data_IF_744769885806
#
_entry.id   IF_744769885806
#
_cell.length_a   1.000
_cell.length_b   1.000
_cell.length_c   1.000
_cell.angle_alpha   90.00
_cell.angle_beta   90.00
_cell.angle_gamma   90.00
#
_symmetry.space_group_name_H-M   'P 1'
#
loop_
_entity.id
_entity.type
_entity.pdbx_description
1 polymer ?
#
# COMPACT_ATOMS: atom_id res chain seq x y z
N UNK A 1 -19.69 3.02 -1.82
CA UNK A 1 -20.59 1.53 -1.79
C UNK A 1 -20.71 0.73 -2.79
N UNK A 2 -20.44 1.33 -3.97
CA UNK A 2 -20.22 0.25 -5.48
C UNK A 2 -19.36 -0.86 -5.16
N UNK A 3 -18.31 -0.40 -4.61
CA UNK A 3 -16.50 -0.83 -4.74
C UNK A 3 -16.59 -1.85 -3.13
N UNK A 4 -17.36 -1.42 -2.14
CA UNK A 4 -17.26 -2.11 -0.94
C UNK A 4 -18.22 -3.19 -1.70
N UNK A 5 -19.62 -3.26 -1.86
CA UNK A 5 -20.52 -3.91 -2.75
C UNK A 5 -19.88 -4.96 -2.95
N UNK A 6 -18.70 -4.78 -4.23
CA UNK A 6 -18.05 -5.59 -5.46
C UNK A 6 -16.88 -6.55 -4.61
N UNK A 7 -16.56 -6.02 -3.31
CA UNK A 7 -15.28 -6.64 -2.89
C UNK A 7 -15.93 -7.57 -1.68
N UNK A 8 -16.91 -6.76 -1.05
CA UNK A 8 -18.28 -8.56 -0.25
C UNK A 8 -18.38 -9.13 -1.00
N UNK A 9 -18.92 -9.33 -2.32
CA UNK A 9 -19.19 -10.38 -3.24
C UNK A 9 -18.26 -11.30 -3.61
N UNK A 10 -16.93 -10.23 -3.64
CA UNK A 10 -15.99 -11.31 -3.93
C UNK A 10 -15.32 -12.21 -2.54
N UNK A 11 -15.32 -11.48 -1.55
CA UNK A 11 -14.90 -12.27 -0.27
C UNK A 11 -16.18 -13.48 0.23
N UNK A 12 -17.22 -13.29 -0.38
CA UNK A 12 -18.32 -14.03 0.26
C UNK A 12 -18.18 -14.96 -1.30
N UNK A 13 -17.67 -15.33 -2.56
CA UNK A 13 -18.04 -15.92 -3.47
C UNK A 13 -16.63 -16.99 -4.16
N UNK A 14 -15.70 -16.04 -3.22
CA UNK A 14 -14.01 -16.45 -4.09
C UNK A 14 -14.00 -17.77 -2.95
N UNK A 15 -13.22 -18.94 -4.24
CA UNK A 15 -12.72 -20.28 -3.50
C UNK A 15 -11.34 -20.26 -3.46
N UNK A 16 -10.48 -21.28 -2.75
CA UNK A 16 -9.37 -21.44 -3.23
C UNK A 16 -8.47 -21.74 -4.39
N UNK A 17 -9.71 -21.74 -5.50
CA UNK A 17 -9.70 -22.02 -6.71
C UNK A 17 -10.22 -21.03 -7.81
N UNK A 18 -10.07 -19.61 -7.27
CA UNK A 18 -10.61 -18.75 -7.99
C UNK A 18 -9.49 -17.57 -8.32
N UNK A 19 -9.45 -16.77 -9.35
CA UNK A 19 -8.46 -15.84 -9.21
C UNK A 19 -9.19 -14.74 -9.40
N UNK A 20 -8.49 -13.90 -7.99
CA UNK A 20 -8.93 -12.74 -7.72
C UNK A 20 -8.27 -11.59 -8.06
N UNK A 21 -8.68 -10.58 -8.91
CA UNK A 21 -7.90 -9.28 -8.99
C UNK A 21 -8.61 -7.80 -8.45
N UNK A 22 -7.25 -7.49 -7.90
CA UNK A 22 -7.93 -6.16 -7.28
C UNK A 22 -7.06 -4.93 -7.20
N UNK A 23 -7.81 -3.66 -8.20
CA UNK A 23 -7.44 -2.50 -8.46
C UNK A 23 -7.32 -1.36 -7.95
N UNK A 24 -6.66 -0.49 -6.91
CA UNK A 24 -6.64 0.73 -6.16
C UNK A 24 -7.62 -0.02 -5.49
N UNK A 25 -8.06 -0.47 -4.31
CA UNK A 25 -9.15 -0.42 -3.91
C UNK A 25 -8.81 0.60 -2.16
N UNK A 26 -10.02 1.12 -1.71
CA UNK A 26 -9.85 2.23 -0.91
C UNK A 26 -9.89 3.79 -1.42
N UNK A 27 -9.17 3.89 -2.83
CA UNK A 27 -9.43 4.99 -3.20
C UNK A 27 -10.28 6.19 -3.13
N UNK A 28 -11.97 5.77 -2.69
CA UNK A 28 -13.14 6.75 -2.56
C UNK A 28 -13.34 7.30 -1.44
N UNK A 29 -12.39 7.09 -0.34
CA UNK A 29 -12.21 7.59 0.98
C UNK A 29 -10.97 7.86 1.37
N UNK A 30 -11.16 7.70 2.78
CA UNK A 30 -10.21 9.31 3.51
C UNK A 30 -8.86 8.12 3.12
N UNK A 31 -7.93 8.47 3.86
CA UNK A 31 -6.12 7.89 3.10
C UNK A 31 -6.27 6.83 3.93
N UNK A 32 -6.53 7.13 5.12
CA UNK A 32 -6.39 5.55 6.36
C UNK A 32 -7.61 5.12 6.51
N UNK A 33 -8.91 5.01 6.34
CA UNK A 33 -9.48 3.86 6.07
C UNK A 33 -9.41 3.00 4.81
N UNK A 34 -9.43 3.81 4.11
CA UNK A 34 -8.97 3.02 2.54
C UNK A 34 -7.80 2.36 2.76
N UNK A 35 -6.50 2.66 3.63
CA UNK A 35 -5.89 1.48 3.77
C UNK A 35 -6.01 1.01 4.66
N UNK A 36 -6.59 1.23 5.44
CA UNK A 36 -7.46 -0.44 6.77
C UNK A 36 -7.99 -1.16 5.83
N UNK A 37 -9.19 -0.89 5.11
CA UNK A 37 -9.51 -1.54 4.37
C UNK A 37 -9.21 -2.48 3.44
N UNK A 38 -7.96 -2.13 2.59
CA UNK A 38 -7.39 -2.39 1.38
C UNK A 38 -6.05 -3.49 2.58
N UNK A 39 -5.74 -3.31 3.99
CA UNK A 39 -5.16 -4.10 4.23
C UNK A 39 -5.69 -5.78 4.85
N UNK A 40 -6.51 -5.30 5.73
CA UNK A 40 -7.76 -6.49 6.20
C UNK A 40 -8.38 -7.06 4.79
N UNK A 41 -8.99 -6.92 3.82
CA UNK A 41 -8.79 -7.59 2.52
C UNK A 41 -8.27 -8.26 2.11
N UNK A 42 -6.79 -7.78 2.12
CA UNK A 42 -5.52 -8.63 1.63
C UNK A 42 -5.13 -9.54 2.34
N UNK A 43 -5.16 -9.35 3.62
CA UNK A 43 -5.12 -10.10 4.70
C UNK A 43 -5.76 -11.63 4.56
N UNK A 44 -7.16 -11.23 4.32
CA UNK A 44 -8.54 -12.30 4.41
C UNK A 44 -8.37 -13.02 3.51
N UNK A 45 -8.16 -12.30 2.06
CA UNK A 45 -7.70 -13.51 0.60
C UNK A 45 -6.35 -13.99 1.17
N UNK A 46 -4.92 -13.30 1.58
CA UNK A 46 -4.02 -14.71 1.79
C UNK A 46 -4.56 -15.44 2.83
N UNK A 47 -5.31 -15.45 3.71
CA UNK A 47 -5.22 -16.01 5.16
C UNK A 47 -6.26 -17.31 5.07
N UNK A 48 -7.54 -16.45 4.83
CA UNK A 48 -8.97 -17.31 4.81
C UNK A 48 -9.27 -17.86 3.48
N UNK A 49 -9.62 -16.98 2.51
CA UNK A 49 -9.88 -17.51 0.84
C UNK A 49 -8.63 -17.96 0.17
N UNK A 50 -7.10 -17.91 0.38
CA UNK A 50 -6.64 -18.52 -0.03
C UNK A 50 -6.05 -19.03 -1.77
N UNK A 51 -7.13 -18.02 -2.32
CA UNK A 51 -6.71 -17.97 -3.74
C UNK A 51 -5.84 -17.48 -4.30
N UNK A 52 -5.53 -17.58 -5.23
CA UNK A 52 -4.58 -16.98 -6.46
C UNK A 52 -4.92 -15.42 -6.51
N UNK A 53 -3.83 -14.44 -6.35
CA UNK A 53 -4.67 -12.64 -6.29
C UNK A 53 -3.74 -12.16 -6.56
N UNK A 54 -3.84 -10.85 -7.79
CA UNK A 54 -3.06 -9.85 -7.87
C UNK A 54 -3.96 -8.49 -7.54
N UNK A 55 -2.93 -7.80 -6.54
CA UNK A 55 -3.51 -7.10 -5.84
C UNK A 55 -2.85 -5.66 -6.09
N UNK A 56 -3.15 -4.73 -7.25
CA UNK A 56 -2.61 -3.36 -7.28
C UNK A 56 -2.75 -2.31 -6.66
N UNK A 57 -1.85 -1.51 -6.22
CA UNK A 57 -2.11 -0.66 -4.74
C UNK A 57 -1.25 1.00 -5.53
N UNK A 58 -1.53 1.51 -4.98
CA UNK A 58 -1.05 2.78 -4.35
C UNK A 58 -0.37 2.94 -3.02
N UNK A 59 -0.88 1.93 -2.20
CA UNK A 59 -0.37 2.20 -0.69
C UNK A 59 0.60 1.49 -0.40
N UNK A 60 1.95 1.81 -0.53
CA UNK A 60 3.17 1.23 -0.45
C UNK A 60 3.58 0.36 1.43
N UNK A 61 2.50 1.29 2.25
CA UNK A 61 2.28 0.11 3.58
C UNK A 61 1.67 -0.76 3.60
N UNK A 62 0.67 -1.18 2.27
CA UNK A 62 0.51 -2.77 2.38
C UNK A 62 1.39 -4.10 1.76
N UNK A 63 2.57 -3.28 1.48
CA UNK A 63 4.00 -4.14 1.02
C UNK A 63 4.46 -4.87 2.61
N UNK A 64 4.34 -4.81 3.49
CA UNK A 64 4.34 -4.74 4.87
C UNK A 64 3.46 -5.91 5.52
N UNK A 65 2.93 -6.16 4.53
CA UNK A 65 2.15 -7.79 4.74
C UNK A 65 2.84 -8.94 3.61
N UNK A 66 4.12 -8.64 3.00
CA UNK A 66 4.78 -9.89 2.77
C UNK A 66 5.30 -10.38 3.41
N UNK A 67 6.12 -9.55 4.31
CA UNK A 67 7.17 -10.28 5.57
C UNK A 67 6.41 -11.22 6.47
N UNK A 68 5.07 -11.33 7.09
CA UNK A 68 4.13 -11.68 7.52
C UNK A 68 3.37 -12.65 6.95
N UNK A 69 3.17 -12.97 5.55
CA UNK A 69 3.17 -14.12 4.78
C UNK A 69 4.09 -14.34 4.01
N UNK A 70 5.24 -14.65 3.80
CA UNK A 70 6.82 -14.51 3.54
C UNK A 70 6.36 -15.95 2.53
N UNK A 71 6.00 -16.97 2.42
CA UNK A 71 5.34 -17.96 1.81
C UNK A 71 4.24 -18.18 0.68
N UNK A 72 3.43 -17.05 1.15
CA UNK A 72 1.96 -16.67 -0.02
C UNK A 72 1.96 -15.70 -0.56
N UNK A 73 3.22 -14.40 -0.11
CA UNK A 73 3.01 -12.89 -0.71
C UNK A 73 4.56 -12.86 -1.35
N UNK A 74 4.44 -11.98 -2.47
CA UNK A 74 5.12 -11.47 -3.24
C UNK A 74 5.43 -9.99 -3.47
N UNK A 75 5.99 -9.21 -3.50
CA UNK A 75 6.23 -7.63 -3.46
C UNK A 75 6.58 -8.15 -5.48
N UNK A 76 5.92 -6.81 -6.15
CA UNK A 76 6.23 -6.51 -7.28
C UNK A 76 6.42 -5.53 -7.56
N UNK A 77 6.80 -4.40 -8.89
CA UNK A 77 6.75 -3.22 -9.16
C UNK A 77 6.79 -3.49 -10.47
N UNK A 78 6.55 -2.18 -11.16
CA UNK A 78 6.92 -1.76 -12.45
C UNK A 78 7.89 -0.65 -12.55
N UNK A 79 9.14 -1.60 -13.64
CA UNK A 79 10.28 -0.64 -13.52
C UNK A 79 9.97 0.19 -14.20
N UNK A 80 11.03 1.13 -14.31
CA UNK A 80 11.43 2.67 -15.00
C UNK A 80 12.56 3.19 -14.56
N UNK A 81 13.61 3.89 -15.39
CA UNK A 81 14.59 4.21 -15.45
C UNK A 81 14.74 5.99 -15.43
N UNK A 82 15.61 6.29 -15.43
CA UNK A 82 15.74 7.72 -15.71
C UNK A 82 16.94 7.97 -16.73
N UNK A 83 16.42 8.39 -17.59
CA UNK A 83 17.54 8.59 -18.61
C UNK A 83 18.66 9.75 -18.68
N UNK A 84 19.65 9.95 -19.16
CA UNK A 84 20.81 10.97 -19.31
C UNK A 84 20.49 12.34 -19.09
N UNK A 85 19.02 12.81 -19.54
CA UNK A 85 18.62 14.13 -19.63
C UNK A 85 17.82 13.84 -18.82
N UNK A 86 17.46 13.10 -17.71
CA UNK A 86 16.89 13.18 -16.13
C UNK A 86 15.17 12.88 -16.77
N UNK A 87 14.16 12.68 -18.02
CA UNK A 87 13.36 12.32 -18.16
C UNK A 87 13.23 10.42 -17.65
N UNK A 88 12.20 10.44 -17.67
CA UNK A 88 11.52 8.93 -17.02
C UNK A 88 11.39 8.37 -18.26
N UNK A 89 12.05 7.10 -17.77
CA UNK A 89 11.23 5.66 -18.79
C UNK A 89 10.49 4.80 -18.84
N UNK A 90 9.29 4.23 -18.72
CA UNK A 90 8.50 3.27 -18.42
C UNK A 90 9.05 1.85 -19.40
N UNK A 91 9.24 0.98 -18.74
CA UNK A 91 9.59 0.11 -19.08
C UNK A 91 8.37 -0.66 -19.25
N UNK A 92 6.96 -0.99 -19.01
CA UNK A 92 6.49 -2.13 -18.63
C UNK A 92 6.91 -3.54 -18.02
N UNK A 93 8.17 -3.15 -17.46
CA UNK A 93 8.29 -4.69 -16.88
C UNK A 93 8.00 -4.88 -15.20
N UNK A 94 6.93 -6.00 -14.64
CA UNK A 94 7.49 -6.34 -13.81
C UNK A 94 8.37 -6.85 -13.46
N UNK A 95 8.70 -6.32 -12.25
CA UNK A 95 10.07 -6.87 -11.59
C UNK A 95 9.82 -7.22 -9.83
N UNK A 96 10.23 -8.11 -9.23
CA UNK A 96 10.52 -8.55 -7.84
C UNK A 96 11.15 -7.10 -7.31
N UNK A 97 10.20 -6.91 -5.98
CA UNK A 97 11.11 -5.54 -4.92
C UNK A 97 9.14 -4.70 -4.95
N UNK A 98 9.27 -3.47 -4.26
CA UNK A 98 8.90 -2.17 -4.23
C UNK A 98 8.94 -1.19 -4.62
N UNK A 99 7.65 -0.66 -5.40
CA UNK A 99 8.33 0.66 -6.03
C UNK A 99 9.25 2.08 -4.90
N UNK A 100 10.38 2.49 -5.26
CA UNK A 100 10.74 3.02 -4.10
C UNK A 100 10.91 4.58 -4.20
N UNK A 101 9.91 5.23 -5.49
CA UNK A 101 9.66 6.76 -5.65
C UNK A 101 8.08 6.99 -6.30
N UNK A 102 7.63 7.30 -5.73
CA UNK A 102 6.58 8.31 -6.92
C UNK A 102 6.94 9.43 -8.06
N UNK A 103 6.39 8.90 -8.60
CA UNK A 103 7.04 9.48 -10.26
C UNK A 103 5.77 10.77 -10.86
N UNK A 104 5.22 10.72 -10.45
CA UNK A 104 3.94 11.62 -10.64
C UNK A 104 4.14 12.95 -11.03
N UNK A 105 5.09 13.69 -10.69
CA UNK A 105 5.71 15.07 -11.24
C UNK A 105 6.16 14.77 -12.32
N UNK A 106 7.18 13.87 -12.41
CA UNK A 106 8.34 12.97 -13.68
C UNK A 106 7.41 12.97 -15.03
N UNK A 107 6.18 12.47 -14.58
CA UNK A 107 5.13 11.83 -15.64
C UNK A 107 4.76 13.40 -15.96
N UNK A 108 3.96 14.10 -15.30
CA UNK A 108 3.32 15.58 -15.13
C UNK A 108 4.29 16.49 -16.87
N UNK A 109 5.67 16.27 -16.16
CA UNK A 109 6.52 17.21 -16.65
C UNK A 109 6.85 16.51 -18.43
N UNK A 110 6.76 14.95 -18.57
CA UNK A 110 6.67 14.32 -19.83
C UNK A 110 5.60 14.42 -20.44
N UNK A 111 4.22 14.86 -19.74
CA UNK A 111 3.29 14.78 -20.85
C UNK A 111 3.18 16.57 -20.81
N UNK A 112 3.65 17.10 -20.29
CA UNK A 112 4.38 18.70 -20.74
C UNK A 112 2.88 19.70 -19.93
N UNK A 113 2.62 19.20 -18.42
CA UNK A 113 2.21 20.00 -17.51
C UNK A 113 2.94 21.43 -17.75
N UNK A 114 2.10 22.02 -17.28
CA UNK A 114 2.72 23.82 -17.55
C UNK A 114 3.96 23.49 -16.07
N UNK A 115 5.27 24.29 -16.25
CA UNK A 115 5.77 24.33 -15.59
C UNK A 115 5.76 25.13 -13.81
N UNK A 116 4.59 26.25 -13.87
CA UNK A 116 3.87 26.91 -12.85
C UNK A 116 3.19 25.65 -12.23
N UNK A 117 2.70 24.74 -12.71
CA UNK A 117 1.72 23.51 -11.78
C UNK A 117 2.44 23.00 -11.59
N UNK A 118 3.60 22.52 -12.15
CA UNK A 118 4.33 21.28 -11.38
C UNK A 118 5.34 22.42 -10.62
N UNK A 119 5.40 23.06 -10.34
CA UNK A 119 6.35 24.36 -9.04
C UNK A 119 5.03 23.93 -8.04
N UNK A 120 4.07 24.47 -8.18
CA UNK A 120 3.00 24.30 -7.16
C UNK A 120 2.99 22.96 -6.05
N UNK A 121 2.92 22.02 -7.25
CA UNK A 121 2.57 20.68 -6.94
C UNK A 121 3.83 20.29 -6.20
N UNK A 122 4.98 20.50 -6.56
CA UNK A 122 6.58 20.49 -6.19
C UNK A 122 6.43 20.71 -4.66
N UNK A 123 6.23 21.89 -4.34
CA UNK A 123 6.14 22.99 -3.20
C UNK A 123 4.99 22.39 -2.19
N UNK A 124 3.86 21.70 -2.98
CA UNK A 124 2.77 20.96 -1.82
C UNK A 124 3.58 19.85 -1.58
N UNK A 125 4.37 19.02 -2.30
CA UNK A 125 4.69 18.14 -1.75
C UNK A 125 5.94 17.49 -0.63
N UNK A 126 6.41 18.65 -0.97
CA UNK A 126 8.11 19.24 0.18
C UNK A 126 7.25 19.78 1.38
N UNK A 127 6.02 20.71 1.42
CA UNK A 127 5.29 20.73 2.33
C UNK A 127 4.79 19.80 3.64
N UNK A 128 4.14 18.74 2.37
CA UNK A 128 3.57 17.52 2.82
C UNK A 128 4.58 16.37 3.61
N UNK A 129 5.36 16.22 2.95
CA UNK A 129 6.62 15.45 3.64
C UNK A 129 7.32 16.13 4.92
N UNK A 130 7.74 17.47 4.31
CA UNK A 130 7.97 17.81 6.01
C UNK A 130 6.96 18.05 7.45
N UNK A 131 5.79 17.82 7.13
CA UNK A 131 4.68 17.95 8.06
C UNK A 131 4.77 16.29 8.44
N UNK A 132 4.63 15.22 7.80
CA UNK A 132 4.56 13.65 7.99
C UNK A 132 5.95 13.40 8.43
N UNK A 133 7.21 13.92 8.36
CA UNK A 133 8.61 13.50 9.02
C UNK A 133 8.82 14.28 10.10
N UNK A 134 7.77 14.98 10.95
CA UNK A 134 7.54 14.67 12.47
C UNK A 134 6.63 14.14 12.83
N UNK A 135 7.06 12.81 12.46
CA UNK A 135 6.39 11.65 13.69
C UNK A 135 6.59 12.25 14.83
N UNK A 136 5.20 11.98 15.63
CA UNK A 136 5.45 11.90 17.15
C UNK A 136 6.42 11.06 17.58
N UNK A 137 7.67 10.88 18.82
CA UNK A 137 8.08 9.74 19.35
C UNK A 137 7.36 8.56 19.44
N UNK A 138 5.84 8.49 19.59
CA UNK A 138 5.21 7.53 19.83
C UNK A 138 5.21 6.91 18.72
N UNK A 139 4.91 6.72 17.65
CA UNK A 139 4.77 6.68 16.21
C UNK A 139 5.93 6.11 15.30
N UNK A 140 7.08 6.91 16.15
CA UNK A 140 8.44 6.13 15.62
C UNK A 140 8.73 4.74 16.78
N UNK A 141 8.59 5.24 17.96
CA UNK A 141 8.58 3.82 18.46
C UNK A 141 7.74 2.52 17.80
N UNK A 142 6.43 3.24 17.38
CA UNK A 142 5.18 2.00 16.95
C UNK A 142 6.58 1.18 16.03
N UNK A 143 6.51 2.33 14.84
CA UNK A 143 7.31 1.79 13.58
C UNK A 143 8.73 0.68 13.54
N UNK A 144 9.49 1.18 14.72
CA UNK A 144 10.42 0.25 15.09
C UNK A 144 10.02 -0.73 15.96
N UNK A 145 9.29 -0.81 16.87
CA UNK A 145 8.69 -2.18 17.52
C UNK A 145 8.03 -2.96 16.00
N UNK A 146 7.59 -2.64 15.04
CA UNK A 146 6.85 -3.35 14.15
C UNK A 146 7.75 -4.31 13.48
N UNK A 147 8.67 -3.14 12.82
CA UNK A 147 10.00 -3.55 12.63
C UNK A 147 11.07 -4.25 12.91
N UNK A 148 10.80 -4.57 14.28
CA UNK A 148 11.78 -5.48 15.09
C UNK A 148 11.18 -6.97 15.47
N UNK A 149 10.20 -6.97 15.01
CA UNK A 149 9.36 -7.75 15.60
C UNK A 149 9.15 -8.87 14.84
N UNK A 150 9.91 -9.91 14.52
CA UNK A 150 10.06 -11.26 13.92
C UNK A 150 9.48 -12.26 14.24
N UNK A 151 8.39 -11.98 15.60
CA UNK A 151 8.26 -13.07 16.79
C UNK A 151 6.70 -13.32 17.00
N UNK A 152 5.89 -14.23 15.78
CA UNK A 152 4.23 -14.30 16.12
C UNK A 152 3.90 -13.67 17.76
N UNK A 153 4.38 -13.89 18.58
CA UNK A 153 3.84 -13.97 20.00
C UNK A 153 3.49 -12.88 19.98
N UNK A 154 4.31 -11.44 20.08
CA UNK A 154 3.62 -10.27 20.42
C UNK A 154 2.54 -9.38 19.44
N UNK A 155 2.66 -9.98 17.75
CA UNK A 155 1.66 -9.41 16.86
C UNK A 155 0.14 -9.80 17.69
N UNK A 156 0.14 -10.96 17.98
CA UNK A 156 -1.12 -11.56 19.25
C UNK A 156 -1.89 -11.24 19.86
N UNK A 157 -0.53 -10.59 20.60
CA UNK A 157 -1.08 -9.80 22.06
C UNK A 157 -1.27 -8.36 21.90
N UNK A 158 -0.77 -7.12 20.83
CA UNK A 158 -1.21 -6.40 20.50
C UNK A 158 -2.87 -6.33 19.66
N UNK A 159 -2.64 -7.51 18.79
CA UNK A 159 -4.70 -7.79 18.24
C UNK A 159 -5.41 -8.04 19.69
N UNK A 160 -4.86 -8.54 20.71
CA UNK A 160 -5.94 -8.95 21.74
C UNK A 160 -5.87 -7.80 22.71
N UNK A 161 -4.93 -6.68 22.88
CA UNK A 161 -5.01 -5.26 23.56
C UNK A 161 -5.97 -4.46 22.95
N UNK A 162 -5.56 -4.47 21.09
CA UNK A 162 -6.89 -3.40 20.56
C UNK A 162 -8.79 -3.79 20.37
N UNK A 163 -8.56 -5.11 20.60
CA UNK A 163 -9.57 -5.69 20.53
C UNK A 163 -10.54 -5.91 22.20
N UNK A 164 -9.73 -5.54 23.16
CA UNK A 164 -10.25 -5.62 24.25
C UNK A 164 -10.46 -4.20 24.76
N UNK A 165 -10.16 -3.36 23.98
CA UNK A 165 -10.09 -1.53 24.36
C UNK A 165 -11.42 -1.17 23.82
N UNK A 166 -12.34 -1.68 22.78
CA UNK A 166 -13.25 -1.35 22.11
C UNK A 166 -14.81 -2.00 23.38
N UNK A 167 -14.36 -2.46 24.71
CA UNK A 167 -15.07 -3.09 25.15
C UNK A 167 -15.71 -2.08 27.08
N UNK A 168 -15.54 -1.10 27.29
CA UNK A 168 -16.35 -0.50 28.25
C UNK A 168 -16.30 1.27 27.83
#
# INVERSE_FOLDING_TARGET
MAEMNDCASILESATCHSLVIVDELGRGTSTYDGFGLAWAIAEDIVSRVKCFCIYATHYHELTGLSPIYPKQLKNVCTASEIDENGQLILLYKVIPGVAVRSFGLNIGKMIGLPDNVLQVASDMLEKLEARNSKLSPDEEELYKKIHSLGDDELRRQLLDNVMNEEGD
#
